data_IF_075846523477
#
_entry.id   IF_075846523477
#
_cell.length_a   1.000
_cell.length_b   1.000
_cell.length_c   1.000
_cell.angle_alpha   90.00
_cell.angle_beta   90.00
_cell.angle_gamma   90.00
#
_symmetry.space_group_name_H-M   'P 1'
#
loop_
_entity.id
_entity.type
_entity.pdbx_description
1 polymer ?
#
# COMPACT_ATOMS: atom_id res chain seq x y z
N UNK A 1 8.82 5.59 -2.09
CA UNK A 1 10.28 5.09 -2.48
C UNK A 1 10.36 3.69 -2.85
N UNK A 2 10.02 3.55 -4.05
CA UNK A 2 9.66 2.14 -4.61
C UNK A 2 10.90 1.38 -4.76
N UNK A 3 10.18 0.08 -3.89
CA UNK A 3 10.49 -0.89 -3.68
C UNK A 3 10.50 -2.26 -4.01
N UNK A 4 10.22 -1.67 -5.36
CA UNK A 4 9.97 -2.62 -6.23
C UNK A 4 11.29 -3.61 -7.01
N UNK A 5 12.07 -2.79 -6.43
CA UNK A 5 14.05 -3.16 -7.35
C UNK A 5 14.45 -3.55 -6.06
N UNK A 6 14.71 -4.46 -5.48
CA UNK A 6 15.42 -5.35 -4.18
C UNK A 6 16.94 -5.33 -5.37
N UNK A 7 18.38 -4.92 -4.27
CA UNK A 7 19.19 -5.85 -4.92
C UNK A 7 19.47 -7.23 -5.27
N UNK A 8 18.49 -7.71 -6.11
CA UNK A 8 18.52 -8.97 -6.80
C UNK A 8 20.37 -9.25 -7.02
N UNK A 9 20.84 -9.96 -6.56
CA UNK A 9 22.05 -10.38 -6.74
C UNK A 9 21.57 -11.75 -8.17
N UNK A 10 22.23 -11.45 -9.11
CA UNK A 10 22.01 -12.22 -10.30
C UNK A 10 21.73 -12.19 -11.31
N UNK A 11 20.55 -11.05 -11.78
CA UNK A 11 20.61 -10.52 -12.98
C UNK A 11 19.91 -9.19 -12.88
N UNK A 12 20.87 -8.42 -13.83
CA UNK A 12 20.61 -7.00 -13.89
C UNK A 12 19.48 -6.96 -14.90
N UNK A 13 18.74 -5.49 -13.98
CA UNK A 13 17.06 -5.43 -14.60
C UNK A 13 17.25 -4.48 -15.33
N UNK A 14 17.39 -4.37 -16.59
CA UNK A 14 17.58 -3.17 -16.79
C UNK A 14 17.02 -1.43 -16.56
N UNK A 15 15.92 -1.64 -15.66
CA UNK A 15 15.38 -0.50 -15.46
C UNK A 15 15.63 0.12 -13.58
N UNK A 16 16.50 -0.40 -13.25
CA UNK A 16 17.58 -0.76 -11.71
C UNK A 16 17.98 1.17 -11.81
N UNK A 17 17.29 2.18 -10.71
CA UNK A 17 17.88 3.40 -10.33
C UNK A 17 16.69 4.17 -10.63
N UNK A 18 17.28 5.95 -10.94
CA UNK A 18 16.38 6.65 -10.67
C UNK A 18 15.25 6.60 -11.72
N UNK A 19 15.47 5.64 -12.88
CA UNK A 19 14.84 5.34 -14.09
C UNK A 19 13.03 4.70 -13.23
N UNK A 20 13.43 3.93 -12.54
CA UNK A 20 12.75 3.21 -11.90
C UNK A 20 11.33 4.12 -11.27
N UNK A 21 12.30 4.78 -10.46
CA UNK A 21 11.73 5.53 -9.70
C UNK A 21 10.78 6.66 -10.28
N UNK A 22 11.27 7.56 -11.17
CA UNK A 22 10.42 8.02 -12.05
C UNK A 22 9.29 7.35 -12.67
N UNK A 23 9.33 6.30 -13.30
CA UNK A 23 7.74 5.51 -13.90
C UNK A 23 7.09 5.31 -12.92
N UNK A 24 7.76 5.02 -11.50
CA UNK A 24 6.68 4.62 -10.15
C UNK A 24 5.96 5.71 -9.91
N UNK A 25 6.48 6.72 -9.96
CA UNK A 25 6.19 8.30 -9.56
C UNK A 25 4.85 8.45 -10.72
N UNK A 26 4.99 8.29 -12.16
CA UNK A 26 4.25 8.53 -13.08
C UNK A 26 3.07 7.51 -12.89
N UNK A 27 3.59 6.00 -13.00
CA UNK A 27 1.82 5.72 -12.88
C UNK A 27 1.64 5.74 -11.93
N UNK A 28 2.14 6.28 -10.49
CA UNK A 28 1.44 6.62 -9.69
C UNK A 28 0.06 7.39 -9.92
N UNK A 29 1.05 8.84 -10.41
CA UNK A 29 0.07 9.93 -10.87
C UNK A 29 -1.12 9.96 -11.69
N UNK A 30 -1.00 9.18 -12.62
CA UNK A 30 -1.94 8.41 -13.47
C UNK A 30 -3.03 7.48 -12.99
N UNK A 31 -2.17 6.39 -12.18
CA UNK A 31 -3.55 5.78 -11.08
C UNK A 31 -4.42 6.75 -10.23
N UNK A 32 -4.18 7.95 -9.89
CA UNK A 32 -5.20 8.76 -9.15
C UNK A 32 -5.55 9.56 -10.54
N UNK A 33 -5.38 9.84 -11.32
CA UNK A 33 -6.08 10.77 -12.38
C UNK A 33 -6.95 10.01 -13.01
N UNK A 34 -6.67 8.91 -13.06
CA UNK A 34 -7.56 8.04 -14.37
C UNK A 34 -8.73 6.87 -13.50
N UNK A 35 -8.48 7.15 -11.76
CA UNK A 35 -9.19 6.24 -11.22
C UNK A 35 -10.42 7.33 -9.94
N UNK A 36 -11.38 6.82 -10.01
CA UNK A 36 -12.36 7.95 -8.82
C UNK A 36 -11.95 7.75 -7.47
N UNK A 37 -10.82 7.73 -7.31
CA UNK A 37 -10.63 8.17 -5.98
C UNK A 37 -11.16 9.20 -5.17
N UNK A 38 -11.36 9.11 -3.51
CA UNK A 38 -11.72 9.80 -3.16
C UNK A 38 -10.08 11.04 -2.89
N UNK A 39 -10.35 12.54 -2.43
CA UNK A 39 -9.55 13.13 -1.84
C UNK A 39 -9.53 13.11 -0.68
N UNK A 40 -8.19 13.03 0.10
CA UNK A 40 -8.38 12.61 1.53
C UNK A 40 -7.32 13.99 1.88
N UNK A 41 -7.76 15.51 2.22
CA UNK A 41 -7.01 16.20 2.85
C UNK A 41 -6.13 16.57 1.48
N UNK A 42 -4.62 16.69 2.61
CA UNK A 42 -3.32 17.37 1.77
C UNK A 42 -2.79 16.10 1.09
N UNK A 43 -3.19 15.00 1.00
CA UNK A 43 -2.67 13.77 0.99
C UNK A 43 -3.08 12.88 -0.50
N UNK A 44 -2.88 13.85 -1.93
CA UNK A 44 -3.40 13.79 -2.91
C UNK A 44 -2.98 12.25 -3.89
N UNK A 45 -2.46 11.41 -3.31
CA UNK A 45 -1.92 10.27 -3.12
C UNK A 45 -2.36 9.23 -2.62
N UNK A 46 -2.85 9.27 -1.45
CA UNK A 46 -3.71 8.36 -0.45
C UNK A 46 -4.58 7.12 -1.14
N UNK A 47 -3.92 5.82 -1.42
CA UNK A 47 -4.85 4.61 -1.74
C UNK A 47 -5.43 4.26 -1.14
N UNK A 48 -5.30 3.91 0.17
CA UNK A 48 -5.84 2.96 0.92
C UNK A 48 -7.24 3.89 1.84
N UNK A 49 -7.98 3.11 1.72
CA UNK A 49 -9.49 3.65 2.45
C UNK A 49 -10.81 2.92 2.42
N UNK A 50 -11.41 3.03 3.58
CA UNK A 50 -12.77 2.59 4.07
C UNK A 50 -14.20 2.76 2.83
N UNK A 51 -14.57 1.66 3.00
CA UNK A 51 -16.07 2.14 1.60
C UNK A 51 -17.24 1.37 2.28
N UNK A 52 -17.97 2.44 3.43
CA UNK A 52 -19.23 1.57 3.93
C UNK A 52 -20.18 1.20 3.07
N UNK A 53 -20.61 -0.16 3.32
CA UNK A 53 -22.13 -0.38 2.61
C UNK A 53 -23.45 -0.73 3.04
N UNK A 54 -23.93 0.27 3.69
CA UNK A 54 -25.05 0.53 4.69
C UNK A 54 -24.31 -0.12 5.90
N UNK A 55 -25.39 -0.95 6.64
CA UNK A 55 -24.85 -1.29 8.13
C UNK A 55 -24.30 -2.75 8.31
N UNK A 56 -24.15 -3.53 6.91
CA UNK A 56 -23.85 -4.40 6.83
C UNK A 56 -22.20 -5.02 6.36
N UNK A 57 -22.07 -4.10 5.65
CA UNK A 57 -20.43 -4.67 4.82
C UNK A 57 -19.81 -3.42 4.92
N UNK A 58 -18.83 -3.41 5.49
CA UNK A 58 -17.73 -1.88 5.49
C UNK A 58 -16.34 -2.66 4.83
N UNK A 59 -15.93 -2.29 3.82
CA UNK A 59 -14.70 -2.54 2.98
C UNK A 59 -13.80 -1.62 3.14
N UNK A 60 -12.58 -2.16 3.94
CA UNK A 60 -11.16 -2.16 3.86
C UNK A 60 -10.32 -1.80 2.90
N UNK A 61 -9.68 -1.26 2.21
CA UNK A 61 -8.83 -1.78 0.25
C UNK A 61 -7.98 -1.04 1.17
N UNK A 62 -6.79 -1.67 1.43
CA UNK A 62 -5.53 -1.46 1.47
C UNK A 62 -4.28 -1.20 0.58
N UNK A 63 -3.24 -0.45 1.12
CA UNK A 63 -2.29 -0.18 0.23
C UNK A 63 -1.34 -0.76 0.50
N UNK A 64 -1.10 -1.90 -0.60
CA UNK A 64 0.18 -2.74 0.30
C UNK A 64 1.55 -2.97 -0.60
N UNK A 65 1.67 -1.83 -1.26
CA UNK A 65 2.77 -1.31 -2.38
C UNK A 65 3.37 -0.52 -1.64
N UNK A 66 3.11 0.51 -0.73
CA UNK A 66 3.94 1.80 -1.02
C UNK A 66 4.52 1.41 0.49
N UNK A 67 4.50 1.12 0.82
CA UNK A 67 5.76 0.58 2.15
C UNK A 67 6.14 -0.92 2.05
N UNK A 68 5.57 -1.63 1.40
CA UNK A 68 6.23 -3.27 1.56
C UNK A 68 7.95 -3.27 0.95
N UNK A 69 8.39 -3.89 2.09
CA UNK A 69 10.52 -4.55 2.34
C UNK A 69 9.93 -5.47 1.09
N UNK A 70 11.52 -5.25 0.41
CA UNK A 70 11.74 -6.01 -0.87
C UNK A 70 11.89 -7.41 -0.49
N UNK A 71 11.21 -7.81 -1.82
CA UNK A 71 11.07 -9.46 -1.85
C UNK A 71 11.99 -10.14 -1.37
N UNK A 72 11.83 -11.19 -0.39
CA UNK A 72 12.52 -12.26 0.07
C UNK A 72 11.88 -13.70 0.00
N UNK A 73 12.27 -14.50 0.40
CA UNK A 73 12.09 -15.88 0.53
C UNK A 73 10.65 -15.83 1.55
N UNK A 74 10.64 -15.04 2.14
CA UNK A 74 9.29 -14.87 3.09
C UNK A 74 9.27 -15.78 4.17
N UNK A 75 10.52 -16.08 4.55
CA UNK A 75 10.90 -16.81 5.74
C UNK A 75 11.97 -16.19 6.56
N UNK A 76 11.84 -15.14 6.56
CA UNK A 76 12.39 -14.03 7.51
C UNK A 76 12.15 -14.63 8.74
N UNK A 77 13.57 -14.61 9.68
CA UNK A 77 13.34 -15.33 11.13
C UNK A 77 13.14 -13.95 12.13
N UNK A 78 12.98 -12.88 11.95
CA UNK A 78 12.33 -11.75 12.88
C UNK A 78 11.81 -10.43 11.88
N UNK A 79 10.53 -9.61 12.59
CA UNK A 79 10.07 -8.74 11.53
C UNK A 79 10.87 -7.56 11.50
N UNK A 80 11.50 -7.62 10.24
CA UNK A 80 12.35 -6.08 10.53
C UNK A 80 11.65 -5.48 9.04
N UNK A 81 12.54 -4.38 8.87
CA UNK A 81 12.17 -3.55 7.63
C UNK A 81 11.97 -4.24 6.15
N UNK A 82 12.70 -5.32 6.02
CA UNK A 82 12.83 -6.36 4.88
C UNK A 82 11.51 -6.76 5.11
N UNK A 83 10.62 -7.25 6.10
CA UNK A 83 9.53 -8.34 6.86
C UNK A 83 8.39 -6.80 6.34
N UNK A 84 8.28 -5.49 6.23
CA UNK A 84 7.76 -4.58 6.17
C UNK A 84 6.01 -4.98 5.06
N UNK A 85 4.93 -4.89 5.19
CA UNK A 85 4.00 -5.25 4.39
C UNK A 85 3.71 -3.86 4.28
N UNK A 86 2.81 -3.41 5.32
CA UNK A 86 1.94 -1.84 5.37
C UNK A 86 3.00 -1.10 6.70
N UNK A 87 2.78 0.48 5.92
CA UNK A 87 2.79 1.46 6.96
C UNK A 87 2.63 2.20 8.05
N UNK A 88 3.66 2.27 9.08
CA UNK A 88 2.99 2.54 10.19
C UNK A 88 1.62 3.31 10.36
N UNK A 89 1.69 4.31 9.83
CA UNK A 89 0.39 5.08 9.94
C UNK A 89 -0.82 4.59 9.07
N UNK A 90 -0.86 3.78 8.36
CA UNK A 90 -1.97 2.90 7.58
C UNK A 90 -2.25 1.77 8.58
N UNK A 91 -1.18 1.14 8.90
CA UNK A 91 -1.73 0.28 10.30
C UNK A 91 -2.50 0.58 11.41
N UNK A 92 -1.70 1.80 11.92
CA UNK A 92 -2.81 2.44 12.75
C UNK A 92 -3.82 2.84 12.34
N UNK A 93 -4.17 3.80 11.46
CA UNK A 93 -5.47 4.15 10.49
C UNK A 93 -5.81 2.50 10.50
N UNK A 94 -6.04 1.89 9.79
CA UNK A 94 -6.55 0.41 9.87
C UNK A 94 -7.24 -0.37 11.23
N UNK A 95 -6.44 -0.41 12.65
CA UNK A 95 -6.66 -0.65 13.55
C UNK A 95 -7.86 -0.17 14.15
N UNK A 96 -7.54 1.43 14.03
CA UNK A 96 -8.47 2.46 14.58
C UNK A 96 -10.23 2.29 14.09
N UNK A 97 -9.89 2.49 12.45
CA UNK A 97 -10.71 2.29 11.54
C UNK A 97 -11.91 0.82 11.98
N UNK A 98 -11.25 -0.42 12.40
CA UNK A 98 -11.96 -1.56 12.58
C UNK A 98 -12.73 -1.82 13.64
N UNK A 99 -11.92 -0.80 14.55
CA UNK A 99 -12.30 -0.89 16.10
C UNK A 99 -13.54 0.26 15.94
N UNK A 100 -14.03 1.39 15.38
CA UNK A 100 -14.82 1.79 15.18
C UNK A 100 -16.05 1.72 14.13
N UNK A 101 -16.02 0.65 13.31
CA UNK A 101 -16.66 0.17 12.53
C UNK A 101 -17.90 -0.79 12.78
N UNK A 102 -18.91 -0.12 12.70
CA UNK A 102 -20.51 -0.61 13.38
C UNK A 102 -20.80 -1.73 12.54
N UNK A 103 -20.02 -2.09 11.40
CA UNK A 103 -20.26 -2.67 10.17
C UNK A 103 -20.76 -4.28 10.57
N UNK A 104 -21.71 -5.30 10.17
CA UNK A 104 -21.74 -6.94 10.39
C UNK A 104 -20.06 -7.67 10.27
N UNK A 105 -20.23 -7.13 8.80
CA UNK A 105 -18.85 -7.88 8.02
C UNK A 105 -17.46 -6.77 7.49
N UNK A 106 -16.62 -6.95 8.07
CA UNK A 106 -15.58 -6.04 7.65
C UNK A 106 -14.42 -6.92 6.28
N UNK A 107 -14.57 -6.31 5.49
CA UNK A 107 -13.67 -6.74 4.45
C UNK A 107 -12.56 -6.16 4.62
N UNK A 108 -11.15 -7.18 4.43
CA UNK A 108 -10.11 -6.33 3.83
C UNK A 108 -9.64 -6.88 3.14
N UNK A 109 -9.07 -5.87 1.93
CA UNK A 109 -8.89 -6.12 0.15
C UNK A 109 -7.49 -5.41 -0.19
#
# INVERSE_FOLDING_TARGET
RDNWLGTAAGRRCPVQGEVGGRLAARARQAFVEYNPLPIFGDDLERIHRSIPMGPLVEVFALDMRTHKGANTDNRQPALDASSAVLGPAQLHWLKASLKASKATWKIVA
#
